data_IF_069616853283
#
_entry.id   IF_069616853283
#
_cell.length_a   1.000
_cell.length_b   1.000
_cell.length_c   1.000
_cell.angle_alpha   90.00
_cell.angle_beta   90.00
_cell.angle_gamma   90.00
#
_symmetry.space_group_name_H-M   'P 1'
#
loop_
_entity.id
_entity.type
_entity.pdbx_description
1 polymer ?
#
# COMPACT_ATOMS: atom_id res chain seq x y z
N UNK A 1 19.86 -0.86 8.72
CA UNK A 1 20.12 0.43 7.66
C UNK A 1 18.65 0.96 7.36
N UNK A 2 18.03 0.08 6.55
CA UNK A 2 16.33 -0.02 5.74
C UNK A 2 15.52 0.70 6.62
N UNK A 3 15.46 -0.15 8.08
CA UNK A 3 14.11 -0.31 8.57
C UNK A 3 14.20 1.26 9.44
N UNK A 4 15.24 1.97 9.43
CA UNK A 4 15.36 3.72 9.90
C UNK A 4 14.97 4.30 8.86
N UNK A 5 14.37 4.05 7.69
CA UNK A 5 14.06 5.09 6.70
C UNK A 5 12.71 5.12 6.64
N UNK A 6 12.23 6.39 6.90
CA UNK A 6 10.74 6.97 6.51
C UNK A 6 10.73 6.76 5.32
N UNK A 7 9.79 5.95 4.47
CA UNK A 7 9.75 5.94 3.07
C UNK A 7 8.31 4.60 2.63
N UNK A 8 8.41 4.77 1.67
CA UNK A 8 7.02 3.64 0.98
C UNK A 8 7.43 2.76 0.53
N UNK A 9 8.95 2.38 0.14
CA UNK A 9 9.81 1.33 -0.34
C UNK A 9 11.19 1.80 -0.03
N UNK A 10 11.76 0.67 0.18
CA UNK A 10 13.32 0.49 0.12
C UNK A 10 13.75 -0.88 -1.39
N UNK A 11 14.64 -0.26 -1.99
CA UNK A 11 15.33 -1.10 -2.99
C UNK A 11 16.82 -1.23 -2.70
N UNK A 12 17.33 -2.72 -1.97
CA UNK A 12 18.51 -2.82 -1.27
C UNK A 12 19.54 -3.23 -2.65
N UNK A 13 20.52 -2.87 -3.38
CA UNK A 13 21.73 -3.24 -4.38
C UNK A 13 20.81 -3.56 -5.26
N UNK A 14 19.59 -2.65 -5.87
CA UNK A 14 18.75 -3.28 -7.28
C UNK A 14 17.88 -1.72 -6.89
N UNK A 15 17.35 -1.46 -8.76
CA UNK A 15 16.97 -0.69 -8.76
C UNK A 15 15.14 -0.60 -8.55
N UNK A 16 14.81 0.90 -8.23
CA UNK A 16 13.54 0.79 -8.58
C UNK A 16 12.71 -0.12 -9.45
N UNK A 17 11.22 -0.90 -9.23
CA UNK A 17 11.06 -1.73 -10.02
C UNK A 17 9.45 -1.86 -9.63
N UNK A 18 8.19 -1.92 -10.80
CA UNK A 18 7.13 -1.81 -10.68
C UNK A 18 6.63 -3.59 -10.66
N UNK A 19 6.58 -3.88 -9.85
CA UNK A 19 5.74 -5.28 -9.56
C UNK A 19 4.16 -4.73 -9.14
N UNK A 20 3.55 -5.83 -9.74
CA UNK A 20 2.08 -5.82 -9.64
C UNK A 20 1.47 -6.10 -8.13
N UNK A 21 2.39 -7.30 -7.72
CA UNK A 21 2.30 -7.65 -6.39
C UNK A 21 2.68 -6.97 -5.18
N UNK A 22 3.80 -6.14 -5.62
CA UNK A 22 4.29 -4.99 -4.30
C UNK A 22 3.55 -4.05 -4.62
N UNK A 23 3.27 -3.36 -3.11
CA UNK A 23 2.52 -2.42 -2.77
C UNK A 23 3.90 -0.95 -2.92
N UNK A 24 3.07 -0.06 -3.92
CA UNK A 24 3.87 1.45 -4.43
C UNK A 24 2.82 2.04 -3.27
N UNK A 25 3.95 3.36 -3.14
CA UNK A 25 3.43 4.74 -2.59
C UNK A 25 4.16 5.48 -1.47
N UNK A 26 3.71 6.78 -1.16
CA UNK A 26 4.73 7.67 -0.44
C UNK A 26 4.40 7.85 0.83
N UNK A 27 5.17 8.39 1.66
CA UNK A 27 4.60 8.93 2.53
C UNK A 27 5.00 10.22 3.50
N UNK A 28 4.65 10.98 4.55
CA UNK A 28 4.44 11.74 4.35
C UNK A 28 4.24 12.94 3.41
N UNK A 29 4.75 14.32 2.57
CA UNK A 29 4.10 14.71 1.43
C UNK A 29 4.37 14.06 0.00
N UNK A 30 4.71 12.82 -0.37
CA UNK A 30 5.48 11.99 -1.11
C UNK A 30 4.17 11.40 -1.43
N UNK A 31 2.87 11.09 -0.98
CA UNK A 31 1.69 10.55 -1.46
C UNK A 31 0.86 9.97 -0.30
N UNK A 32 -1.16 9.88 -0.62
CA UNK A 32 -1.77 9.71 0.07
C UNK A 32 -2.00 8.39 -0.22
N UNK A 33 -2.36 6.89 0.57
CA UNK A 33 -2.65 5.63 -0.19
C UNK A 33 -1.75 5.32 -0.45
N UNK A 34 -2.05 3.89 -1.26
CA UNK A 34 -1.08 2.95 -1.52
C UNK A 34 -1.41 2.59 -2.92
N UNK A 35 -0.60 1.99 -4.12
CA UNK A 35 -1.02 1.52 -5.45
C UNK A 35 -0.34 0.51 -5.44
N UNK A 36 -1.01 -0.78 -6.47
CA UNK A 36 -0.42 -1.92 -7.07
C UNK A 36 -0.74 -2.89 -5.57
N UNK A 37 -0.13 -4.12 -5.55
CA UNK A 37 -0.49 -4.75 -4.76
C UNK A 37 -2.44 -5.35 -4.52
N UNK A 38 -2.50 -6.30 -3.61
CA UNK A 38 -3.83 -5.64 -3.16
C UNK A 38 -4.31 -4.72 -2.78
N UNK A 39 -3.28 -3.71 -1.79
CA UNK A 39 -3.70 -2.17 -1.23
C UNK A 39 -4.22 -1.42 -2.10
N UNK A 40 -3.50 -1.43 -3.47
CA UNK A 40 -3.76 -0.34 -4.35
C UNK A 40 -5.52 -0.75 -4.92
N UNK A 41 -5.77 -2.10 -4.81
CA UNK A 41 -6.79 -2.37 -5.63
C UNK A 41 -7.91 -1.81 -4.65
N UNK A 42 -7.78 -1.87 -3.54
CA UNK A 42 -8.70 -1.73 -2.28
C UNK A 42 -8.94 -0.23 -2.08
N UNK A 43 -8.22 0.45 -2.63
CA UNK A 43 -8.33 2.21 -2.38
C UNK A 43 -9.60 2.40 -3.41
N UNK A 44 -9.88 1.67 -4.36
CA UNK A 44 -10.80 1.82 -5.49
C UNK A 44 -11.97 1.29 -5.18
N UNK A 45 -11.95 0.85 -3.62
CA UNK A 45 -13.30 -0.08 -3.49
C UNK A 45 -13.72 0.51 -2.32
N UNK A 46 -15.17 0.35 -2.32
CA UNK A 46 -16.06 0.82 -0.87
C UNK A 46 -16.08 -0.01 -0.31
N UNK A 47 -15.50 -0.17 1.08
CA UNK A 47 -15.92 -1.27 2.19
C UNK A 47 -17.05 -1.05 2.79
N UNK A 48 -18.20 -2.17 2.47
CA UNK A 48 -19.48 -2.42 3.15
C UNK A 48 -19.56 -3.53 4.44
N UNK A 49 -20.10 -3.18 5.51
CA UNK A 49 -20.35 -4.07 6.41
C UNK A 49 -21.65 -4.33 6.34
N UNK A 50 -22.28 -5.69 6.06
CA UNK A 50 -23.43 -5.93 6.28
C UNK A 50 -23.49 -7.04 7.36
N UNK A 51 -24.06 -6.62 8.56
CA UNK A 51 -24.80 -7.03 10.00
C UNK A 51 -26.57 -7.74 9.71
N UNK A 52 -26.45 -8.81 10.18
CA UNK A 52 -27.65 -9.61 9.91
C UNK A 52 -27.89 -10.62 11.10
N UNK A 53 -29.01 -10.58 11.26
CA UNK A 53 -29.48 -11.91 12.28
C UNK A 53 -28.84 -11.43 14.00
N UNK A 54 -28.65 -10.04 14.26
CA UNK A 54 -28.44 -9.57 15.70
C UNK A 54 -29.16 -10.67 16.49
N UNK A 55 -29.04 -11.22 17.60
CA UNK A 55 -29.67 -11.69 18.74
C UNK A 55 -29.38 -10.94 20.09
#
# INVERSE_FOLDING_TARGET
MAARLECGGVFINGYSASDARVAFGGVKKSGFGRELSHFGLHEFCNVQTVWKNRV
#
